data_IF_753671183266
#
_entry.id   IF_753671183266
#
_cell.length_a   1.000
_cell.length_b   1.000
_cell.length_c   1.000
_cell.angle_alpha   90.00
_cell.angle_beta   90.00
_cell.angle_gamma   90.00
#
_symmetry.space_group_name_H-M   'P 1'
#
loop_
_entity.id
_entity.type
_entity.pdbx_description
1 polymer ?
#
# COMPACT_ATOMS: atom_id res chain seq x y z
N UNK A 1 3.54 39.83 0.57
CA UNK A 1 3.07 38.25 1.09
C UNK A 1 1.43 38.29 0.44
N UNK A 2 0.89 37.58 -0.64
CA UNK A 2 -0.30 37.72 -0.86
C UNK A 2 -0.87 36.15 0.41
N UNK A 3 -2.22 36.82 0.73
CA UNK A 3 -3.04 36.13 1.98
C UNK A 3 -3.63 35.14 1.13
N UNK A 4 -3.01 33.94 0.72
CA UNK A 4 -3.69 33.30 0.03
C UNK A 4 -3.89 31.85 0.84
N UNK A 5 -5.52 31.65 1.31
CA UNK A 5 -5.68 30.53 2.06
C UNK A 5 -6.12 29.58 1.44
N UNK A 6 -5.18 28.27 1.03
CA UNK A 6 -5.45 26.87 0.77
C UNK A 6 -6.97 27.03 0.76
N UNK A 7 -7.49 26.10 -0.27
CA UNK A 7 -8.78 25.70 0.02
C UNK A 7 -8.57 23.95 0.02
N UNK A 8 -9.84 23.31 0.20
CA UNK A 8 -9.68 22.00 0.46
C UNK A 8 -9.36 21.38 -0.58
N UNK A 9 -9.83 21.89 -1.77
CA UNK A 9 -9.44 21.27 -3.36
C UNK A 9 -7.88 21.56 -3.66
N UNK A 10 -7.27 22.87 -3.44
CA UNK A 10 -6.11 22.92 -3.35
C UNK A 10 -5.09 21.88 -2.44
N UNK A 11 -5.48 21.45 -1.10
CA UNK A 11 -4.80 20.57 -0.40
C UNK A 11 -4.85 19.44 -0.96
N UNK A 12 -5.73 18.69 -1.53
CA UNK A 12 -6.45 17.72 -2.09
C UNK A 12 -5.18 17.12 -2.81
N UNK A 13 -5.22 18.68 -3.93
CA UNK A 13 -4.13 18.26 -4.85
C UNK A 13 -2.37 18.15 -5.08
N UNK A 14 -2.00 18.33 -3.49
CA UNK A 14 -1.20 18.81 -2.62
C UNK A 14 -0.49 17.28 -2.39
N UNK A 15 -1.46 16.70 -1.85
CA UNK A 15 -0.95 15.08 -1.30
C UNK A 15 -0.26 14.12 -2.29
N UNK A 16 0.90 13.96 -1.91
CA UNK A 16 1.83 13.59 -2.90
C UNK A 16 1.47 12.36 -3.14
N UNK A 17 1.84 11.61 -4.13
CA UNK A 17 1.64 10.24 -4.98
C UNK A 17 2.74 9.71 -5.69
N UNK A 18 2.60 8.63 -5.61
CA UNK A 18 4.04 8.10 -6.36
C UNK A 18 3.14 6.62 -7.33
N UNK A 19 2.57 7.19 -8.69
CA UNK A 19 2.31 5.74 -9.42
C UNK A 19 3.58 5.20 -10.46
N UNK A 20 3.56 3.70 -10.36
CA UNK A 20 4.44 2.50 -10.73
C UNK A 20 3.34 2.00 -11.41
N UNK A 21 4.05 1.36 -12.46
CA UNK A 21 3.33 0.41 -13.50
C UNK A 21 4.34 -0.95 -13.68
N UNK A 22 3.70 -2.43 -13.63
CA UNK A 22 4.77 -3.30 -14.14
C UNK A 22 3.88 -4.15 -14.58
N UNK A 23 4.01 -5.22 -15.18
CA UNK A 23 3.36 -5.92 -15.77
C UNK A 23 2.04 -6.09 -16.23
N UNK A 24 1.64 -4.76 -16.28
CA UNK A 24 0.74 -4.38 -17.18
C UNK A 24 -0.45 -3.70 -15.63
N UNK A 25 0.32 -3.74 -14.67
CA UNK A 25 -0.92 -3.35 -13.20
C UNK A 25 0.01 -2.31 -12.78
N UNK A 26 -0.98 -1.02 -13.20
CA UNK A 26 -1.08 0.20 -12.40
C UNK A 26 -1.19 0.37 -10.73
N UNK A 27 -0.56 1.18 -10.22
CA UNK A 27 -0.45 1.13 -8.60
C UNK A 27 -0.27 2.44 -8.23
N UNK A 28 -0.75 3.24 -7.01
CA UNK A 28 -0.70 4.19 -6.56
C UNK A 28 -0.14 4.38 -5.08
N UNK A 29 0.73 4.73 -4.65
CA UNK A 29 1.28 4.57 -3.43
C UNK A 29 0.89 6.09 -2.97
N UNK A 30 0.62 6.36 -1.80
CA UNK A 30 0.30 7.67 -0.57
C UNK A 30 1.87 8.02 -0.06
N UNK A 31 2.53 9.20 -0.84
CA UNK A 31 3.73 8.98 -0.26
C UNK A 31 4.22 10.49 0.55
N UNK A 32 4.07 10.71 1.57
CA UNK A 32 4.29 11.83 2.38
C UNK A 32 5.12 12.02 2.59
N UNK A 33 6.31 11.75 2.79
CA UNK A 33 7.27 11.69 3.25
C UNK A 33 8.79 10.67 2.10
N UNK A 34 10.21 11.56 2.13
CA UNK A 34 11.15 10.66 1.49
C UNK A 34 11.34 9.46 1.58
N UNK A 35 11.09 9.04 3.25
CA UNK A 35 11.45 7.73 3.49
C UNK A 35 10.24 7.01 2.90
N UNK A 36 8.96 7.48 3.18
CA UNK A 36 8.22 6.43 2.08
C UNK A 36 8.30 6.07 1.11
N UNK A 37 8.56 7.39 0.34
CA UNK A 37 8.91 7.41 -1.26
C UNK A 37 10.05 6.40 -1.90
N UNK A 38 11.23 6.50 -0.70
CA UNK A 38 12.03 5.36 -1.03
C UNK A 38 11.68 3.97 -0.73
N UNK A 39 10.83 3.42 0.14
CA UNK A 39 10.36 2.68 0.15
C UNK A 39 9.25 1.93 -0.84
N UNK A 40 8.47 3.17 -2.08
CA UNK A 40 8.25 2.93 -2.33
C UNK A 40 9.06 2.12 -4.23
N UNK A 41 9.99 3.07 -4.10
CA UNK A 41 10.70 2.92 -5.20
C UNK A 41 11.50 1.47 -5.37
N UNK A 42 12.04 1.10 -3.59
CA UNK A 42 12.49 -0.51 -3.77
C UNK A 42 11.76 -1.51 -4.06
N UNK A 43 10.31 -1.38 -4.29
CA UNK A 43 9.22 -2.74 -4.19
C UNK A 43 9.54 -4.02 -4.52
N UNK A 44 9.56 -3.79 -6.07
CA UNK A 44 10.77 -4.60 -6.99
C UNK A 44 12.17 -5.34 -6.94
N UNK A 45 12.73 -4.42 -5.88
CA UNK A 45 14.10 -4.70 -5.97
C UNK A 45 14.76 -5.26 -4.25
N UNK A 46 14.17 -4.62 -3.56
CA UNK A 46 14.48 -4.89 -1.86
C UNK A 46 13.94 -6.27 -1.69
N UNK A 47 13.09 -7.11 -1.92
CA UNK A 47 13.28 -8.48 -1.51
C UNK A 47 12.57 -8.93 -2.93
N UNK A 48 13.63 -9.72 -3.92
CA UNK A 48 12.91 -10.28 -5.05
C UNK A 48 12.26 -11.17 -4.69
N UNK A 49 12.78 -12.44 -3.56
CA UNK A 49 12.08 -14.00 -3.87
C UNK A 49 10.64 -12.74 -3.03
N UNK A 50 9.99 -12.54 -1.67
CA UNK A 50 8.71 -12.15 -1.86
C UNK A 50 8.10 -12.12 -3.39
N UNK A 51 8.52 -10.88 -3.72
CA UNK A 51 8.21 -10.62 -5.37
C UNK A 51 7.76 -11.66 -6.18
N UNK A 52 8.68 -12.63 -6.32
CA UNK A 52 8.36 -13.87 -7.14
C UNK A 52 7.65 -14.73 -6.20
N UNK A 53 7.61 -15.25 -5.02
CA UNK A 53 6.30 -16.13 -4.44
C UNK A 53 5.06 -15.38 -4.37
N UNK A 54 5.08 -14.29 -4.84
CA UNK A 54 3.49 -13.70 -5.41
C UNK A 54 2.97 -13.99 -6.27
N UNK A 55 3.80 -14.26 -7.35
CA UNK A 55 3.79 -14.59 -8.46
C UNK A 55 3.53 -15.83 -8.80
N UNK A 56 2.71 -16.55 -7.90
CA UNK A 56 2.58 -18.13 -7.50
C UNK A 56 1.26 -18.17 -7.16
N UNK A 57 0.61 -17.01 -6.25
CA UNK A 57 -0.78 -17.01 -6.12
C UNK A 57 -1.82 -17.04 -7.26
N UNK A 58 -2.57 -17.56 -6.34
CA UNK A 58 -3.77 -17.95 -7.70
C UNK A 58 -5.10 -17.20 -7.97
N UNK A 59 -5.43 -16.41 -7.95
CA UNK A 59 -7.02 -15.62 -8.08
C UNK A 59 -7.72 -16.34 -7.43
N UNK A 60 -8.33 -15.72 -6.31
CA UNK A 60 -9.10 -16.02 -4.67
C UNK A 60 -8.16 -16.73 -3.82
N UNK A 61 -6.82 -16.92 -3.74
CA UNK A 61 -6.47 -17.40 -2.95
C UNK A 61 -6.58 -16.15 -1.52
N UNK A 62 -6.31 -16.64 -0.55
CA UNK A 62 -6.25 -15.96 0.80
C UNK A 62 -4.66 -15.26 1.09
N UNK A 63 -4.57 -13.98 1.27
CA UNK A 63 -2.89 -13.85 1.45
C UNK A 63 -2.94 -12.83 2.35
N UNK A 64 -2.34 -13.22 3.85
CA UNK A 64 -2.18 -12.99 5.01
C UNK A 64 -0.75 -12.25 5.26
N UNK A 65 -0.89 -10.73 5.11
CA UNK A 65 0.36 -9.87 5.50
C UNK A 65 0.44 -9.52 6.85
N UNK A 66 1.15 -9.93 7.71
CA UNK A 66 1.79 -9.77 8.85
C UNK A 66 3.15 -8.68 8.89
N UNK A 67 2.88 -7.75 9.75
CA UNK A 67 3.93 -6.45 9.55
C UNK A 67 3.33 -6.03 7.82
N UNK A 68 2.25 -6.06 8.07
CA UNK A 68 2.45 -5.09 6.35
C UNK A 68 2.89 -3.73 6.32
N UNK A 69 3.49 -2.82 6.87
CA UNK A 69 3.58 -1.73 7.20
C UNK A 69 3.10 -0.80 5.84
N UNK A 70 3.06 -0.30 4.94
CA UNK A 70 2.54 0.88 4.21
C UNK A 70 2.17 -0.09 3.12
N UNK A 71 2.08 -1.87 3.26
CA UNK A 71 1.35 -2.29 2.32
C UNK A 71 1.95 -2.33 0.94
N UNK A 72 3.04 -2.42 0.84
CA UNK A 72 3.37 -2.62 -0.73
C UNK A 72 3.58 -3.99 -1.14
N UNK A 73 3.63 -4.85 -0.40
CA UNK A 73 3.22 -6.05 -0.71
C UNK A 73 1.78 -6.70 -0.85
N UNK A 74 1.35 -6.06 0.06
CA UNK A 74 -0.35 -6.40 0.37
C UNK A 74 -1.17 -5.81 -0.96
N UNK A 75 -0.56 -4.50 -1.05
CA UNK A 75 -1.22 -3.73 -2.34
C UNK A 75 -0.87 -4.68 -3.94
N UNK A 76 0.47 -4.88 -3.93
CA UNK A 76 0.83 -5.50 -5.06
C UNK A 76 0.12 -7.12 -5.39
N UNK A 77 0.06 -7.85 -4.33
CA UNK A 77 -0.44 -9.01 -4.54
C UNK A 77 -1.73 -8.66 -4.64
N UNK A 78 -2.96 -8.26 -4.15
CA UNK A 78 -4.53 -8.22 -4.53
C UNK A 78 -4.31 -7.56 -5.84
N UNK A 79 -3.74 -6.53 -6.25
CA UNK A 79 -3.62 -6.21 -7.60
C UNK A 79 -3.53 -7.17 -8.89
N UNK A 80 -2.00 -7.54 -8.65
CA UNK A 80 -1.31 -8.15 -9.45
C UNK A 80 -1.76 -9.90 -9.73
N UNK A 81 -2.62 -10.40 -8.34
CA UNK A 81 -2.84 -11.96 -8.48
C UNK A 81 -4.59 -12.07 -8.15
N UNK A 82 -4.92 -10.83 -8.13
CA UNK A 82 -6.52 -10.71 -7.61
C UNK A 82 -6.82 -11.77 -6.70
N UNK A 83 -5.97 -11.72 -5.37
CA UNK A 83 -6.05 -12.24 -4.06
C UNK A 83 -7.26 -11.75 -3.46
N UNK A 84 -7.52 -12.58 -2.54
CA UNK A 84 -8.01 -11.78 -0.99
C UNK A 84 -7.14 -11.45 -0.12
N UNK A 85 -7.09 -9.81 0.72
CA UNK A 85 -5.86 -10.08 1.57
C UNK A 85 -6.22 -9.61 2.78
N UNK A 86 -5.61 -9.85 3.97
CA UNK A 86 -5.46 -9.41 5.47
C UNK A 86 -4.46 -8.91 5.70
N UNK A 87 -4.25 -7.92 6.07
CA UNK A 87 -3.16 -6.99 6.46
C UNK A 87 -3.05 -6.35 7.83
N UNK A 88 -2.39 -7.18 8.45
CA UNK A 88 -2.10 -6.67 10.07
C UNK A 88 -0.47 -5.61 10.24
N UNK A 89 -0.78 -4.51 10.48
CA UNK A 89 0.17 -3.75 11.03
C UNK A 89 0.06 -2.66 12.29
N UNK A 90 0.93 -3.08 13.00
CA UNK A 90 0.26 -2.08 14.93
C UNK A 90 0.83 -0.50 14.57
N UNK A 91 1.75 -0.31 13.66
CA UNK A 91 2.11 1.31 13.65
C UNK A 91 1.71 2.00 13.58
N UNK A 92 0.95 2.98 14.19
CA UNK A 92 -0.46 3.87 13.80
C UNK A 92 -0.06 4.62 12.35
N UNK A 93 1.06 4.98 12.12
CA UNK A 93 1.60 6.06 10.82
C UNK A 93 2.07 5.54 9.87
N UNK A 94 2.07 3.77 9.97
CA UNK A 94 2.17 3.10 8.75
C UNK A 94 0.59 2.10 8.22
N UNK A 95 0.12 2.10 9.52
CA UNK A 95 -1.50 2.07 9.38
C UNK A 95 -1.94 2.72 8.58
N UNK A 96 -2.08 4.07 8.78
CA UNK A 96 -2.78 5.11 8.33
C UNK A 96 -2.39 5.52 6.51
N UNK A 97 -0.75 5.50 6.11
CA UNK A 97 0.03 5.16 4.90
C UNK A 97 -1.10 3.63 4.52
N UNK A 98 -1.41 2.52 5.07
CA UNK A 98 -1.66 1.64 4.44
C UNK A 98 -3.01 2.00 3.69
N UNK A 99 -4.25 2.28 4.98
CA UNK A 99 -5.46 2.43 4.85
C UNK A 99 -5.78 3.39 3.38
N UNK A 100 -4.71 4.30 3.22
CA UNK A 100 -5.20 5.28 2.24
C UNK A 100 -4.44 4.77 0.68
N UNK A 101 -3.44 3.84 0.93
CA UNK A 101 -3.43 3.48 -0.67
C UNK A 101 -4.31 2.16 -0.86
N UNK A 102 -4.99 1.49 0.03
CA UNK A 102 -6.15 0.85 -0.25
C UNK A 102 -7.45 1.41 -0.91
N UNK A 103 -7.41 2.80 -0.35
CA UNK A 103 -8.29 3.69 -0.98
C UNK A 103 -7.90 4.01 -2.14
N UNK A 104 -6.67 4.71 -2.53
CA UNK A 104 -5.75 5.42 -3.79
C UNK A 104 -6.06 4.11 -4.61
N UNK A 105 -6.22 3.00 -4.01
CA UNK A 105 -6.66 1.73 -5.14
C UNK A 105 -7.99 0.93 -5.52
N UNK A 106 -8.44 1.69 -4.84
CA UNK A 106 -9.98 0.81 -4.81
C UNK A 106 -10.29 -0.50 -4.13
N UNK A 107 -9.09 -0.75 -3.71
CA UNK A 107 -9.17 -2.44 -2.62
C UNK A 107 -9.87 -2.98 -1.64
N UNK A 108 -11.10 -1.32 -0.93
CA UNK A 108 -11.44 -1.91 -0.02
C UNK A 108 -12.33 -2.84 0.13
N UNK A 109 -12.69 -3.85 -0.92
CA UNK A 109 -13.27 -5.15 -1.11
C UNK A 109 -12.79 -6.74 -0.87
N UNK A 110 -11.76 -6.24 -1.56
CA UNK A 110 -10.42 -7.38 -1.49
C UNK A 110 -9.07 -7.13 -0.48
N UNK A 111 -9.39 -6.04 0.36
CA UNK A 111 -7.86 -5.79 1.19
C UNK A 111 -8.68 -5.19 2.45
N UNK A 112 -8.39 -6.16 3.58
CA UNK A 112 -8.36 -5.51 4.72
C UNK A 112 -7.69 -5.39 5.66
N UNK A 113 -7.78 -4.34 6.27
CA UNK A 113 -6.41 -3.86 7.04
C UNK A 113 -6.86 -3.44 8.64
N UNK A 114 -5.72 -4.08 9.81
CA UNK A 114 -6.15 -4.29 11.56
C UNK A 114 -4.57 -3.60 11.71
N UNK A 115 -5.30 -2.82 12.61
CA UNK A 115 -3.76 -1.95 13.25
C UNK A 115 -3.47 -2.95 14.69
N UNK A 116 -3.82 -4.17 14.25
CA UNK A 116 -2.94 -5.24 15.60
C UNK A 116 -1.43 -5.86 15.40
N UNK A 117 -1.27 -6.25 16.08
CA UNK A 117 0.02 -7.27 15.93
C UNK A 117 -0.03 -8.61 16.44
N UNK A 118 -0.12 -9.81 15.53
CA UNK A 118 -0.23 -10.82 15.79
C UNK A 118 0.85 -11.43 16.35
N UNK A 119 0.61 -11.98 17.37
CA UNK A 119 1.51 -12.98 18.49
C UNK A 119 0.99 -13.88 19.21
N UNK A 120 1.63 -15.23 19.31
CA UNK A 120 1.95 -16.23 19.72
C UNK A 120 1.33 -16.25 21.43
N UNK A 121 1.46 -14.83 22.22
CA UNK A 121 1.17 -14.56 23.67
C UNK A 121 0.30 -13.74 23.68
#
# INVERSE_FOLDING_TARGET
MSDQNLTLADYERMIPTCALEKDGHAITFYTPTEHVKALVDTIFVQEPETIEWITEFNAGDVFVDIGANIGLYSIWATISQDVKCFAFEPEALNFSILMRNIVNNNLGDRLAAYPIAISDK
#
